data_IF_857005490974
#
_entry.id   IF_857005490974
#
_cell.length_a   1.000
_cell.length_b   1.000
_cell.length_c   1.000
_cell.angle_alpha   90.00
_cell.angle_beta   90.00
_cell.angle_gamma   90.00
#
_symmetry.space_group_name_H-M   'P 1'
#
loop_
_entity.id
_entity.type
_entity.pdbx_description
1 polymer ?
#
# COMPACT_ATOMS: atom_id res chain seq x y z
N UNK A 1 -17.63 -16.77 2.92
CA UNK A 1 -17.59 -15.96 1.32
C UNK A 1 -16.33 -16.38 0.69
N UNK A 2 -16.33 -16.71 -0.76
CA UNK A 2 -14.65 -17.34 -0.97
C UNK A 2 -14.18 -16.57 -1.41
N UNK A 3 -12.84 -16.43 -1.13
CA UNK A 3 -11.28 -16.33 -1.15
C UNK A 3 -11.62 -15.21 -2.83
N UNK A 4 -12.65 -15.53 -3.75
CA UNK A 4 -12.22 -14.66 -4.79
C UNK A 4 -13.52 -13.46 -4.90
N UNK A 5 -14.33 -13.71 -3.65
CA UNK A 5 -15.03 -12.71 -3.67
C UNK A 5 -14.16 -11.15 -3.13
N UNK A 6 -13.12 -11.84 -2.61
CA UNK A 6 -12.33 -10.75 -1.94
C UNK A 6 -10.90 -10.01 -2.83
N UNK A 7 -10.52 -11.15 -3.83
CA UNK A 7 -10.20 -10.76 -4.79
C UNK A 7 -11.01 -9.55 -5.81
N UNK A 8 -11.97 -9.65 -6.10
CA UNK A 8 -13.01 -9.38 -6.96
C UNK A 8 -13.27 -8.16 -6.39
N UNK A 9 -13.32 -7.67 -5.05
CA UNK A 9 -13.08 -6.31 -4.74
C UNK A 9 -12.07 -5.18 -4.57
N UNK A 10 -10.84 -6.05 -4.64
CA UNK A 10 -9.47 -5.76 -4.92
C UNK A 10 -9.29 -5.07 -6.34
N UNK A 11 -10.29 -5.82 -6.75
CA UNK A 11 -10.37 -5.66 -8.34
C UNK A 11 -11.51 -4.09 -8.80
N UNK A 12 -12.38 -3.68 -7.82
CA UNK A 12 -13.54 -2.69 -7.82
C UNK A 12 -12.48 -1.21 -7.73
N UNK A 13 -11.94 -1.13 -7.27
CA UNK A 13 -11.11 0.20 -6.78
C UNK A 13 -10.07 0.10 -8.11
N UNK A 14 -8.67 -0.79 -8.29
CA UNK A 14 -8.51 -0.92 -9.58
C UNK A 14 -9.03 -0.42 -10.92
N UNK A 15 -10.37 -0.88 -10.86
CA UNK A 15 -11.77 -0.58 -12.10
C UNK A 15 -11.63 0.86 -12.15
N UNK A 16 -12.72 1.45 -10.74
CA UNK A 16 -12.42 2.57 -10.80
C UNK A 16 -11.77 4.06 -11.08
N UNK A 17 -10.30 3.16 -10.83
CA UNK A 17 -9.08 3.93 -11.44
C UNK A 17 -9.96 3.81 -12.50
N UNK A 18 -9.00 2.57 -13.35
CA UNK A 18 -9.30 2.05 -14.91
C UNK A 18 -10.44 3.58 -15.42
N UNK A 19 -11.58 3.50 -15.10
CA UNK A 19 -12.56 4.54 -15.63
C UNK A 19 -12.57 6.00 -15.10
N UNK A 20 -11.47 6.66 -14.49
CA UNK A 20 -11.29 8.09 -13.59
C UNK A 20 -12.70 8.27 -12.71
N UNK A 21 -13.42 7.61 -12.53
CA UNK A 21 -14.76 8.05 -11.66
C UNK A 21 -14.82 8.60 -10.12
N UNK A 22 -12.76 8.88 -9.47
CA UNK A 22 -12.62 8.82 -8.32
C UNK A 22 -13.21 10.60 -8.33
N UNK A 23 -13.63 11.15 -7.32
CA UNK A 23 -13.53 11.95 -6.53
C UNK A 23 -11.90 12.56 -6.00
N UNK A 24 -11.09 13.50 -6.16
CA UNK A 24 -9.97 14.24 -5.45
C UNK A 24 -9.09 13.29 -4.10
N UNK A 25 -10.53 12.80 -3.17
CA UNK A 25 -10.20 11.87 -1.83
C UNK A 25 -10.55 10.48 -2.47
N UNK A 26 -10.48 9.96 -3.64
CA UNK A 26 -10.92 8.60 -4.20
C UNK A 26 -11.73 8.11 -4.00
N UNK A 27 -12.81 8.62 -3.95
CA UNK A 27 -13.96 8.16 -3.62
C UNK A 27 -15.10 7.66 -5.08
N UNK A 28 -15.26 6.53 -5.79
CA UNK A 28 -16.32 6.35 -6.51
C UNK A 28 -17.78 6.10 -5.87
N UNK A 29 -18.72 6.28 -6.81
CA UNK A 29 -20.32 5.91 -6.82
C UNK A 29 -20.13 4.20 -7.01
N UNK A 30 -21.18 3.48 -6.16
CA UNK A 30 -20.82 2.24 -5.61
C UNK A 30 -21.91 1.31 -7.06
N UNK A 31 -22.99 2.32 -7.42
CA UNK A 31 -23.58 1.91 -8.49
C UNK A 31 -22.58 1.67 -9.69
N UNK A 32 -22.04 2.65 -10.04
CA UNK A 32 -20.79 3.01 -11.27
C UNK A 32 -19.96 1.62 -11.12
N UNK A 33 -19.68 1.53 -9.89
CA UNK A 33 -18.46 0.55 -10.03
C UNK A 33 -19.14 -1.03 -10.11
N UNK A 34 -20.38 -1.53 -9.48
CA UNK A 34 -20.90 -2.96 -9.21
C UNK A 34 -21.66 -2.96 -10.61
N UNK A 35 -21.69 -1.89 -11.88
CA UNK A 35 -21.69 -1.83 -12.73
C UNK A 35 -21.12 -2.81 -13.89
N UNK A 36 -19.66 -2.74 -13.53
CA UNK A 36 -18.31 -3.19 -13.94
C UNK A 36 -18.14 -5.43 -14.36
N UNK A 37 -18.33 -5.42 -15.52
CA UNK A 37 -18.55 -6.47 -16.21
C UNK A 37 -18.55 -7.89 -15.00
N UNK A 38 -16.92 -8.12 -14.65
CA UNK A 38 -16.73 -8.90 -13.35
C UNK A 38 -17.87 -8.77 -11.94
N UNK A 39 -17.77 -7.74 -11.64
CA UNK A 39 -18.46 -7.70 -10.40
C UNK A 39 -19.97 -8.32 -10.94
N UNK A 40 -20.22 -7.82 -11.83
CA UNK A 40 -21.78 -7.93 -11.93
C UNK A 40 -21.97 -8.79 -12.48
N UNK A 41 -20.91 -9.71 -13.40
CA UNK A 41 -21.45 -11.15 -13.40
C UNK A 41 -20.69 -11.93 -12.24
N UNK A 42 -20.57 -11.35 -11.21
CA UNK A 42 -20.80 -12.42 -9.76
C UNK A 42 -21.61 -11.97 -9.18
N UNK A 43 -22.58 -11.32 -9.71
CA UNK A 43 -23.64 -10.20 -8.77
C UNK A 43 -23.38 -9.64 -7.36
N UNK A 44 -22.04 -8.85 -7.39
CA UNK A 44 -21.89 -8.49 -5.97
C UNK A 44 -23.06 -7.71 -5.80
N UNK A 45 -23.59 -7.68 -4.38
CA UNK A 45 -24.61 -6.93 -3.61
C UNK A 45 -23.71 -5.70 -3.02
N UNK A 46 -25.02 -4.68 -2.36
CA UNK A 46 -23.97 -3.56 -1.22
C UNK A 46 -23.60 -4.35 -0.20
N UNK A 47 -24.50 -5.40 0.46
CA UNK A 47 -24.13 -6.05 1.48
C UNK A 47 -23.19 -6.73 1.43
N UNK A 48 -22.38 -7.75 0.23
CA UNK A 48 -21.59 -8.41 -0.01
C UNK A 48 -20.06 -7.29 0.54
N UNK A 49 -20.45 -6.21 -0.29
CA UNK A 49 -19.76 -4.57 -0.12
C UNK A 49 -19.85 -4.09 1.01
N UNK A 50 -20.59 -4.08 1.87
CA UNK A 50 -20.73 -3.57 2.99
C UNK A 50 -19.81 -4.73 4.49
N UNK A 51 -20.18 -5.99 3.91
CA UNK A 51 -19.21 -7.13 4.84
C UNK A 51 -17.77 -6.78 4.32
N UNK A 52 -17.56 -6.91 3.25
CA UNK A 52 -16.06 -6.64 2.73
C UNK A 52 -15.45 -5.28 3.26
N UNK A 53 -15.89 -4.54 3.62
CA UNK A 53 -15.32 -2.84 4.09
C UNK A 53 -14.97 -3.16 5.53
N UNK A 54 -15.98 -4.18 6.23
CA UNK A 54 -16.02 -4.04 7.71
C UNK A 54 -14.89 -5.48 7.84
N UNK A 55 -15.33 -6.31 7.47
CA UNK A 55 -14.27 -7.57 7.62
C UNK A 55 -13.32 -8.32 6.76
N UNK A 56 -12.73 -6.54 6.09
CA UNK A 56 -11.30 -6.58 5.51
C UNK A 56 -9.89 -6.91 6.09
N UNK A 57 -9.53 -8.12 6.60
CA UNK A 57 -8.58 -8.65 7.28
C UNK A 57 -7.13 -7.26 7.01
N UNK A 58 -7.08 -6.52 6.14
CA UNK A 58 -6.22 -5.65 5.74
C UNK A 58 -6.92 -4.19 5.69
N UNK A 59 -8.30 -4.15 6.28
CA UNK A 59 -9.10 -2.62 6.31
C UNK A 59 -8.55 -1.71 4.90
N UNK A 60 -8.56 -2.75 3.63
CA UNK A 60 -8.11 -1.98 2.14
C UNK A 60 -9.49 -0.87 1.70
N UNK A 61 -10.71 -0.94 2.18
CA UNK A 61 -11.55 -0.02 1.63
C UNK A 61 -12.01 0.95 2.68
N UNK A 62 -13.04 2.18 2.14
CA UNK A 62 -13.59 2.76 3.06
C UNK A 62 -14.65 2.90 2.50
N UNK A 63 -15.90 2.84 3.25
CA UNK A 63 -17.03 3.27 2.08
C UNK A 63 -18.11 4.10 3.35
N UNK A 64 -18.69 5.46 2.54
CA UNK A 64 -19.40 6.30 3.08
C UNK A 64 -21.16 6.80 2.32
N UNK A 65 -21.86 7.39 3.11
CA UNK A 65 -22.66 7.46 2.25
C UNK A 65 -22.43 8.72 0.83
N UNK A 66 -23.29 8.58 0.17
CA UNK A 66 -23.19 9.46 -1.17
C UNK A 66 -24.10 11.01 -0.45
N UNK A 67 -23.99 11.95 -0.16
CA UNK A 67 -24.84 12.60 0.25
C UNK A 67 -25.81 13.57 -1.13
N UNK A 68 -24.61 13.45 -1.98
CA UNK A 68 -25.96 13.31 -3.17
C UNK A 68 -27.29 13.00 -3.61
N UNK A 69 -27.04 11.42 -3.20
CA UNK A 69 -28.20 10.52 -3.83
C UNK A 69 -28.97 10.18 -1.79
N UNK A 70 -28.28 10.16 -0.97
CA UNK A 70 -28.49 9.34 0.09
C UNK A 70 -28.61 10.56 1.61
N UNK A 71 -30.19 11.59 1.28
CA UNK A 71 -29.81 12.40 2.41
C UNK A 71 -30.38 11.88 4.07
N UNK A 72 -30.08 10.45 4.09
CA UNK A 72 -30.34 10.20 5.51
C UNK A 72 -29.10 9.86 6.19
N UNK A 73 -27.86 10.13 6.06
CA UNK A 73 -26.47 9.20 5.81
C UNK A 73 -25.70 9.16 7.11
N UNK A 74 -26.52 9.53 8.26
CA UNK A 74 -25.98 8.92 9.57
C UNK A 74 -26.02 7.55 9.87
N UNK A 75 -27.12 6.82 9.46
CA UNK A 75 -27.78 5.15 10.13
C UNK A 75 -28.04 4.69 8.88
N UNK A 76 -27.83 4.99 7.81
CA UNK A 76 -28.73 4.27 6.80
C UNK A 76 -27.73 2.76 6.29
N UNK A 77 -29.25 1.76 6.14
CA UNK A 77 -28.48 0.75 5.89
C UNK A 77 -29.25 0.14 4.44
N UNK A 78 -29.55 1.61 3.72
CA UNK A 78 -29.17 1.17 2.32
C UNK A 78 -29.00 0.01 1.52
N UNK A 79 -29.96 -0.87 0.68
CA UNK A 79 -29.38 -1.21 0.15
C UNK A 79 -29.38 -1.46 -1.63
N UNK A 80 -29.65 0.28 -2.08
CA UNK A 80 -29.57 0.79 -3.10
C UNK A 80 -27.92 1.31 -3.17
N UNK A 81 -27.26 0.64 -4.27
CA UNK A 81 -25.90 0.89 -4.66
C UNK A 81 -25.48 2.44 -4.93
N UNK A 82 -26.62 3.56 -5.35
CA UNK A 82 -26.25 4.42 -5.43
C UNK A 82 -26.41 5.48 -4.41
N UNK A 83 -27.13 4.86 -3.30
CA UNK A 83 -26.76 6.04 -1.53
C UNK A 83 -25.17 5.80 -1.25
N UNK A 84 -23.82 5.15 -1.95
CA UNK A 84 -22.85 4.65 -1.54
C UNK A 84 -21.78 5.31 -2.21
N UNK A 85 -20.29 5.73 -1.77
CA UNK A 85 -19.94 5.51 -2.16
C UNK A 85 -18.29 5.19 -1.53
N UNK A 86 -17.56 4.40 -2.40
CA UNK A 86 -16.09 3.64 -1.91
C UNK A 86 -15.33 3.85 -2.66
N UNK A 87 -13.55 3.49 -1.70
CA UNK A 87 -12.78 3.93 -2.41
C UNK A 87 -11.47 2.96 -1.36
N UNK A 88 -10.39 2.78 -2.47
CA UNK A 88 -9.25 1.92 -1.68
C UNK A 88 -8.97 3.02 -0.30
N UNK A 89 -8.12 2.52 0.70
CA UNK A 89 -7.43 3.31 1.53
C UNK A 89 -6.12 3.81 0.64
N UNK A 90 -5.50 3.24 0.10
CA UNK A 90 -4.23 3.23 -0.44
C UNK A 90 -3.69 2.00 -1.77
N UNK A 91 -2.35 2.28 -2.40
CA UNK A 91 -1.87 1.42 -3.23
C UNK A 91 -2.58 1.96 -4.93
N UNK A 92 -3.02 2.89 -5.18
CA UNK A 92 -3.38 4.04 -6.18
C UNK A 92 -2.35 4.04 -7.10
N UNK A 93 -2.38 3.53 -8.22
CA UNK A 93 -1.56 3.93 -9.36
C UNK A 93 -1.67 4.68 -10.00
N UNK A 94 -2.84 5.60 -9.95
CA UNK A 94 -3.30 6.79 -10.78
C UNK A 94 -2.40 7.78 -10.35
N UNK A 95 -1.64 9.49 -10.70
CA UNK A 95 -1.49 10.13 -10.75
C UNK A 95 -2.37 11.65 -10.05
N UNK A 96 -3.14 11.52 -10.47
CA UNK A 96 -4.26 12.69 -10.68
C UNK A 96 -5.21 12.67 -8.76
N UNK A 97 -4.94 11.78 -8.26
CA UNK A 97 -5.04 11.61 -6.86
C UNK A 97 -4.44 12.76 -6.00
N UNK A 98 -5.38 13.38 -4.88
CA UNK A 98 -4.14 14.35 -4.19
C UNK A 98 -4.24 13.53 -3.08
N UNK A 99 -3.18 13.16 -2.78
CA UNK A 99 -2.47 12.37 -1.43
C UNK A 99 -2.76 13.25 -0.58
N UNK A 100 -2.73 14.51 -0.17
CA UNK A 100 -3.15 15.41 0.56
C UNK A 100 -4.56 15.55 0.95
N UNK A 101 -5.59 14.73 0.76
CA UNK A 101 -6.93 14.66 0.36
C UNK A 101 -7.40 13.72 1.13
N UNK A 102 -6.54 12.64 1.00
CA UNK A 102 -6.96 10.85 1.83
C UNK A 102 -5.92 10.67 2.73
N UNK A 103 -4.81 11.48 2.77
CA UNK A 103 -3.90 11.13 3.60
C UNK A 103 -2.72 12.21 5.11
N UNK A 104 -3.35 11.55 6.30
CA UNK A 104 -2.03 12.25 6.67
C UNK A 104 -1.08 12.75 6.73
N UNK A 105 -0.61 13.96 6.61
CA UNK A 105 0.86 14.89 6.78
C UNK A 105 1.64 13.96 7.61
N UNK A 106 2.97 13.17 7.38
CA UNK A 106 3.62 13.35 8.61
C UNK A 106 4.73 14.35 8.21
N UNK A 107 4.88 15.51 9.55
CA UNK A 107 6.28 16.43 9.68
C UNK A 107 6.79 16.05 11.11
N UNK A 108 7.25 16.97 11.19
CA UNK A 108 8.44 17.14 12.28
C UNK A 108 7.57 18.01 13.11
N UNK A 109 7.17 19.36 12.45
CA UNK A 109 6.15 20.27 13.50
C UNK A 109 5.21 19.43 14.14
N UNK A 110 4.44 18.66 13.25
CA UNK A 110 3.13 18.15 13.78
C UNK A 110 3.76 16.73 15.00
N UNK A 111 4.43 16.42 15.20
CA UNK A 111 5.34 15.72 15.88
C UNK A 111 4.85 14.08 16.08
N UNK A 112 4.39 13.64 14.53
CA UNK A 112 3.35 12.71 14.43
C UNK A 112 4.57 11.74 13.70
N UNK A 113 5.75 12.14 13.80
CA UNK A 113 6.62 10.49 12.81
C UNK A 113 6.57 9.24 13.75
N UNK A 114 5.75 8.58 13.08
CA UNK A 114 6.04 6.75 13.88
C UNK A 114 7.51 6.35 14.17
N UNK A 115 7.14 6.00 15.49
CA UNK A 115 8.49 5.45 16.29
C UNK A 115 9.29 4.31 15.43
N UNK A 116 8.57 3.71 14.70
CA UNK A 116 9.11 2.66 13.57
C UNK A 116 8.98 2.60 12.30
N UNK A 117 9.42 2.71 10.85
CA UNK A 117 8.48 2.72 9.56
C UNK A 117 9.73 1.55 9.42
N UNK A 118 8.76 0.58 8.57
CA UNK A 118 9.50 -1.11 7.78
C UNK A 118 8.59 -1.10 6.67
N UNK A 119 9.86 -1.45 5.93
CA UNK A 119 9.63 -1.82 4.03
C UNK A 119 9.99 -3.47 4.31
N UNK A 120 9.10 -4.41 4.12
CA UNK A 120 9.28 -5.44 4.14
C UNK A 120 9.73 -6.15 2.56
N UNK A 121 10.98 -6.47 2.18
CA UNK A 121 11.21 -7.25 0.69
C UNK A 121 12.01 -8.36 0.66
N UNK A 122 12.20 -8.84 -0.95
CA UNK A 122 12.78 -10.40 -0.86
C UNK A 122 13.85 -10.29 -0.95
N UNK A 123 14.73 -11.73 -1.10
CA UNK A 123 15.93 -11.63 -1.46
C UNK A 123 16.30 -11.78 -2.94
N UNK A 124 14.99 -11.94 -3.50
CA UNK A 124 15.36 -11.60 -5.40
C UNK A 124 15.14 -10.38 -5.98
N UNK A 125 14.79 -9.21 -5.19
CA UNK A 125 15.32 -7.61 -5.42
C UNK A 125 15.97 -6.96 -4.58
N UNK A 126 16.57 -7.32 -3.99
CA UNK A 126 17.74 -6.45 -2.98
C UNK A 126 19.04 -6.39 -3.81
N UNK A 127 19.47 -7.08 -4.90
CA UNK A 127 20.87 -6.27 -5.08
C UNK A 127 19.88 -5.36 -6.84
N UNK A 128 18.41 -5.08 -7.01
CA UNK A 128 18.02 -4.31 -7.91
C UNK A 128 17.98 -3.22 -6.61
N UNK A 129 17.70 -3.08 -6.03
CA UNK A 129 17.34 -2.19 -4.45
C UNK A 129 18.64 -1.46 -4.33
N UNK A 130 19.99 -2.11 -4.12
CA UNK A 130 20.98 -1.20 -4.15
C UNK A 130 21.85 -1.10 -5.51
N UNK A 131 21.30 -1.38 -6.41
CA UNK A 131 22.23 -0.87 -7.60
C UNK A 131 21.24 0.15 -8.19
N UNK A 132 19.74 0.14 -8.07
CA UNK A 132 19.06 1.94 -7.79
C UNK A 132 19.15 2.57 -6.57
N UNK A 133 20.30 2.43 -5.77
CA UNK A 133 20.74 3.45 -4.99
C UNK A 133 19.25 2.92 -4.30
N UNK A 134 18.60 2.45 -3.86
CA UNK A 134 17.30 2.71 -2.67
C UNK A 134 15.73 1.80 -2.81
N UNK A 135 14.79 1.80 -2.28
CA UNK A 135 13.43 1.18 -2.59
C UNK A 135 13.16 2.27 -3.59
N UNK A 136 12.14 2.00 -4.66
CA UNK A 136 11.57 2.36 -5.43
C UNK A 136 10.30 2.21 -5.24
N UNK A 137 9.19 3.29 -5.20
CA UNK A 137 7.96 3.15 -5.66
C UNK A 137 7.30 2.31 -6.76
N UNK A 138 8.36 2.39 -7.82
CA UNK A 138 7.62 1.32 -9.07
C UNK A 138 6.91 1.71 -9.91
N UNK A 139 5.53 0.86 -9.72
CA UNK A 139 4.71 1.45 -11.00
C UNK A 139 3.83 2.27 -9.66
N UNK A 140 3.30 1.94 -8.29
CA UNK A 140 2.75 2.98 -7.94
C UNK A 140 3.28 3.99 -7.77
N UNK A 141 2.05 4.89 -6.73
CA UNK A 141 2.25 6.38 -6.40
C UNK A 141 3.12 6.55 -5.70
N UNK A 142 2.97 5.43 -4.48
CA UNK A 142 3.60 5.87 -2.97
C UNK A 142 4.71 4.49 -2.93
N UNK A 143 6.05 4.21 -2.21
CA UNK A 143 6.43 3.45 -1.32
C UNK A 143 5.52 2.75 -0.39
N UNK A 144 5.22 1.82 0.04
CA UNK A 144 4.07 1.10 1.02
C UNK A 144 5.33 0.55 2.37
N UNK A 145 5.37 1.25 3.35
CA UNK A 145 5.77 0.61 4.73
C UNK A 145 4.51 0.94 5.93
N UNK A 146 5.24 0.04 6.29
CA UNK A 146 4.66 -0.49 8.14
C UNK A 146 5.23 -0.32 9.04
N UNK A 147 3.91 0.42 10.22
CA UNK A 147 4.64 1.03 11.49
C UNK A 147 5.10 -0.31 12.36
N UNK A 148 5.30 -1.43 12.09
CA UNK A 148 5.42 -2.56 12.76
C UNK A 148 5.73 -3.82 11.97
N UNK A 149 5.25 -5.01 12.02
CA UNK A 149 5.68 -5.86 11.65
C UNK A 149 3.90 -6.58 11.67
N UNK A 150 3.43 -7.11 10.41
CA UNK A 150 2.27 -7.49 10.95
C UNK A 150 1.52 -8.56 11.38
N UNK A 151 0.81 -8.84 12.14
CA UNK A 151 0.53 -10.44 13.04
C UNK A 151 1.88 -10.48 14.18
N UNK A 152 2.58 -9.37 14.52
CA UNK A 152 3.73 -9.60 15.65
C UNK A 152 3.27 -8.65 16.36
N UNK A 153 3.57 -7.05 15.79
CA UNK A 153 3.16 -5.92 16.58
C UNK A 153 1.74 -5.77 16.98
N UNK A 154 1.09 -5.49 17.70
CA UNK A 154 -0.58 -5.15 17.98
C UNK A 154 -0.56 -4.12 16.87
N UNK A 155 -2.11 -3.90 17.16
CA UNK A 155 -2.44 -3.00 16.05
C UNK A 155 -1.89 -2.86 14.40
N UNK A 156 -0.83 -3.48 14.08
CA UNK A 156 -0.47 -3.70 13.22
C UNK A 156 -0.92 -4.79 12.02
N UNK A 157 -1.65 -4.39 10.81
CA UNK A 157 -2.30 -5.24 9.88
C UNK A 157 -1.56 -5.21 8.41
N UNK A 158 -1.35 -3.85 8.07
CA UNK A 158 -1.18 -3.55 7.16
C UNK A 158 0.18 -3.22 6.67
N UNK A 159 0.39 -3.01 5.54
CA UNK A 159 2.17 -1.53 5.13
C UNK A 159 3.31 -2.90 4.63
N UNK A 160 2.88 -4.31 4.79
CA UNK A 160 3.87 -5.23 4.30
C UNK A 160 3.69 -6.38 4.31
N UNK A 161 4.23 -7.68 3.28
CA UNK A 161 3.59 -8.84 3.35
C UNK A 161 4.39 -9.67 4.68
N UNK A 162 3.77 -10.98 5.29
CA UNK A 162 4.08 -11.45 6.30
C UNK A 162 5.24 -12.37 6.01
N UNK A 163 5.66 -13.21 4.68
CA UNK A 163 5.99 -13.69 3.85
C UNK A 163 7.69 -13.31 3.85
N UNK A 164 7.51 -11.74 3.86
CA UNK A 164 8.64 -11.09 3.59
C UNK A 164 10.36 -11.87 4.01
N UNK A 165 11.62 -11.66 3.14
CA UNK A 165 12.71 -12.15 3.72
C UNK A 165 13.49 -11.37 4.15
N UNK A 166 13.48 -9.90 3.97
CA UNK A 166 14.24 -8.60 4.46
C UNK A 166 13.15 -7.45 4.94
N UNK A 167 13.57 -7.22 5.97
CA UNK A 167 13.14 -6.09 6.93
C UNK A 167 14.31 -4.63 6.30
N UNK A 168 13.63 -3.45 6.01
CA UNK A 168 13.97 -2.60 5.57
C UNK A 168 13.41 -1.49 7.04
N UNK A 169 14.29 -1.25 8.05
CA UNK A 169 13.98 0.04 8.78
C UNK A 169 14.44 1.32 8.15
N UNK A 170 13.42 2.17 7.91
CA UNK A 170 13.79 3.48 6.87
C UNK A 170 13.93 4.94 8.28
N UNK A 171 14.83 5.58 8.43
CA UNK A 171 14.82 6.68 9.02
C UNK A 171 14.31 8.05 8.31
N UNK A 172 13.27 8.31 8.80
CA UNK A 172 12.00 9.08 7.87
C UNK A 172 12.44 10.61 9.13
N UNK A 173 12.90 10.44 9.86
CA UNK A 173 12.97 11.55 10.83
C UNK A 173 14.44 12.30 9.90
N UNK A 174 15.40 11.62 9.66
CA UNK A 174 16.70 12.20 8.60
C UNK A 174 15.99 12.37 7.53
N UNK A 175 15.08 11.89 7.03
CA UNK A 175 15.29 12.07 5.30
C UNK A 175 13.99 13.39 5.42
N UNK A 176 12.83 13.84 6.70
CA UNK A 176 12.27 15.06 6.86
C UNK A 176 12.71 16.32 7.38
N UNK A 177 14.27 16.11 7.85
CA UNK A 177 15.46 16.88 8.04
C UNK A 177 15.95 17.47 7.11
N UNK A 178 16.26 16.48 5.91
CA UNK A 178 16.85 17.05 4.80
C UNK A 178 15.95 18.01 3.77
N UNK A 179 14.34 17.72 4.04
CA UNK A 179 13.68 17.86 3.22
C UNK A 179 13.97 17.03 1.76
N UNK A 180 14.37 15.75 1.61
CA UNK A 180 14.88 14.77 0.74
C UNK A 180 13.15 14.33 0.05
N UNK A 181 11.90 14.03 1.27
CA UNK A 181 10.85 13.99 0.54
C UNK A 181 9.70 13.96 1.66
N UNK A 182 8.47 13.72 0.75
CA UNK A 182 7.26 14.17 1.87
C UNK A 182 6.59 12.54 2.59
N UNK A 183 6.26 12.79 3.69
CA UNK A 183 5.95 10.90 4.06
C UNK A 183 4.31 11.45 4.24
N UNK A 184 3.33 10.16 4.79
CA UNK A 184 1.76 10.33 4.95
C UNK A 184 1.89 9.21 5.57
N UNK A 185 0.58 9.65 6.50
CA UNK A 185 -0.24 8.39 7.01
C UNK A 185 -1.41 8.43 6.49
N UNK A 186 -1.97 6.49 6.26
CA UNK A 186 -3.49 6.18 5.61
C UNK A 186 -3.86 6.06 7.04
N UNK A 187 -5.18 6.42 6.78
CA UNK A 187 -6.39 5.55 7.75
C UNK A 187 -6.11 4.91 8.44
N UNK A 188 -5.36 3.51 8.11
CA UNK A 188 -4.96 2.10 7.93
C UNK A 188 -3.68 2.19 8.74
N UNK A 189 -2.92 2.97 9.08
CA UNK A 189 -1.71 2.60 9.72
C UNK A 189 -0.65 2.63 8.32
N UNK A 190 -0.91 2.90 7.56
CA UNK A 190 0.25 2.69 6.20
C UNK A 190 1.03 3.66 5.82
N UNK A 191 2.12 3.94 6.00
CA UNK A 191 3.59 5.03 6.09
C UNK A 191 3.57 5.15 4.52
N UNK A 192 3.77 6.08 3.57
CA UNK A 192 3.41 6.60 2.59
C UNK A 192 4.27 7.37 1.95
N UNK A 193 5.42 7.01 1.29
CA UNK A 193 5.94 8.51 0.56
C UNK A 193 6.10 8.20 -1.23
N UNK A 194 6.23 9.54 -1.83
CA UNK A 194 6.74 9.39 -3.33
C UNK A 194 8.25 8.99 -3.89
N UNK A 195 8.68 9.25 -2.41
CA UNK A 195 10.29 8.98 -2.55
C UNK A 195 10.51 10.78 -2.90
N UNK A 196 11.73 10.36 -3.22
CA UNK A 196 12.67 11.63 -4.03
C UNK A 196 12.43 12.05 -5.40
N UNK A 197 13.05 12.66 -6.05
CA UNK A 197 12.69 13.51 -7.39
C UNK A 197 13.24 12.29 -8.49
N UNK A 198 13.51 11.00 -7.58
CA UNK A 198 13.71 10.01 -8.56
C UNK A 198 12.74 8.84 -8.07
N UNK A 199 11.56 9.01 -7.36
CA UNK A 199 10.62 7.95 -6.92
C UNK A 199 11.25 6.81 -5.92
N UNK A 200 12.40 7.27 -5.16
CA UNK A 200 13.46 6.80 -4.34
C UNK A 200 13.41 7.19 -3.04
N UNK A 201 13.14 6.23 -2.09
CA UNK A 201 14.01 5.90 -0.74
C UNK A 201 15.69 5.54 -0.83
N UNK A 202 16.22 6.69 -0.96
CA UNK A 202 17.76 6.33 -0.81
C UNK A 202 18.43 5.70 0.17
N UNK A 203 18.86 4.53 -0.15
CA UNK A 203 20.05 3.36 1.09
C UNK A 203 20.22 4.20 2.19
N UNK A 204 20.43 5.57 1.62
CA UNK A 204 21.57 6.59 3.37
C UNK A 204 20.22 7.02 4.02
N UNK A 205 18.78 6.47 4.08
CA UNK A 205 17.85 6.83 5.06
C UNK A 205 17.32 5.05 5.28
N UNK A 206 18.48 4.33 4.89
CA UNK A 206 17.98 2.88 5.58
C UNK A 206 18.80 2.79 7.38
N UNK A 207 17.89 3.12 8.22
CA UNK A 207 18.18 2.50 9.69
C UNK A 207 19.13 1.45 9.76
N UNK A 208 18.42 0.59 8.70
CA UNK A 208 18.80 -1.06 9.34
C UNK A 208 18.00 -1.91 7.82
N UNK A 209 18.86 -2.60 7.17
CA UNK A 209 18.43 -3.82 6.45
C UNK A 209 19.08 -4.85 7.13
N UNK A 210 18.21 -6.29 7.16
CA UNK A 210 18.30 -7.41 7.79
C UNK A 210 17.53 -8.54 7.10
N UNK A 211 18.02 -9.62 6.99
CA UNK A 211 17.40 -10.62 6.68
C UNK A 211 16.46 -11.41 8.30
N UNK A 212 15.61 -11.67 7.55
CA UNK A 212 14.55 -11.92 8.38
C UNK A 212 14.04 -13.86 8.37
N UNK A 213 15.04 -14.45 8.12
CA UNK A 213 15.21 -16.12 7.37
C UNK A 213 16.62 -16.06 7.60
N UNK A 214 16.73 -17.67 7.35
CA UNK A 214 18.45 -17.78 6.92
C UNK A 214 19.36 -17.24 7.51
N UNK A 215 19.43 -16.55 8.46
CA UNK A 215 20.30 -15.92 9.11
C UNK A 215 21.28 -15.19 8.61
N UNK A 216 20.41 -14.36 7.54
CA UNK A 216 21.44 -13.54 6.71
C UNK A 216 21.94 -12.63 6.87
N UNK A 217 21.75 -11.89 8.35
CA UNK A 217 22.43 -11.16 8.90
C UNK A 217 22.00 -9.66 8.71
N UNK A 218 22.91 -8.67 9.01
CA UNK A 218 22.95 -6.96 8.33
C UNK A 218 23.18 -7.18 7.33
N UNK A 219 22.64 -6.62 6.40
CA UNK A 219 22.99 -5.78 5.05
C UNK A 219 23.51 -4.23 4.86
N UNK A 220 22.38 -3.50 5.52
CA UNK A 220 22.93 -2.11 5.61
C UNK A 220 22.75 -2.08 7.23
N UNK A 221 23.29 -0.94 7.67
CA UNK A 221 23.07 0.13 8.99
C UNK A 221 23.68 1.54 8.99
N UNK A 222 22.83 2.27 9.14
CA UNK A 222 22.87 3.66 9.14
C UNK A 222 23.21 4.36 7.64
N UNK A 223 22.26 3.42 6.62
CA UNK A 223 22.74 3.94 5.28
C UNK A 223 24.08 3.57 4.45
N UNK A 224 24.95 2.66 5.49
CA UNK A 224 25.89 2.26 4.74
C UNK A 224 25.79 0.41 4.53
N UNK A 225 26.41 0.23 3.16
CA UNK A 225 25.97 -1.07 2.82
C UNK A 225 27.10 -2.20 3.83
N UNK A 226 26.44 -2.84 4.15
CA UNK A 226 27.80 -3.76 5.14
C UNK A 226 28.19 -5.11 4.60
N UNK A 227 27.20 -5.63 3.75
CA UNK A 227 27.56 -7.32 3.56
C UNK A 227 26.32 -7.03 2.16
N UNK A 228 26.60 -8.43 1.33
CA UNK A 228 25.87 -8.77 0.27
C UNK A 228 25.08 -10.29 0.77
N UNK A 229 24.25 -10.46 0.09
CA UNK A 229 23.51 -11.60 0.08
C UNK A 229 24.50 -12.99 0.49
N UNK A 230 24.25 -14.26 1.16
CA UNK A 230 25.17 -14.86 1.22
C UNK A 230 25.48 -15.70 0.14
N UNK A 231 25.92 -16.50 -0.29
CA UNK A 231 26.34 -17.08 -1.49
C UNK A 231 26.24 -18.90 -1.46
N UNK A 232 24.68 -19.05 -2.24
CA UNK A 232 24.15 -20.12 -1.98
C UNK A 232 23.22 -20.46 -1.81
N UNK A 233 22.90 -18.98 -0.76
CA UNK A 233 21.50 -18.81 -0.67
C UNK A 233 20.04 -19.01 -1.64
N UNK A 234 19.33 -19.91 -1.26
CA UNK A 234 18.17 -19.85 -2.02
C UNK A 234 17.23 -18.58 -2.67
N UNK A 235 17.22 -18.20 -3.46
CA UNK A 235 16.20 -17.15 -4.02
C UNK A 235 15.38 -17.45 -5.29
N UNK A 236 13.70 -17.11 -4.43
CA UNK A 236 12.89 -17.46 -4.60
C UNK A 236 12.05 -16.03 -5.61
N UNK A 237 11.95 -16.16 -6.35
CA UNK A 237 10.75 -15.12 -7.15
C UNK A 237 9.30 -14.94 -6.14
N UNK A 238 8.64 -14.27 -5.20
CA UNK A 238 7.62 -14.65 -4.87
C UNK A 238 6.35 -14.02 -5.84
N UNK A 239 5.47 -15.47 -5.61
CA UNK A 239 4.33 -15.97 -5.95
C UNK A 239 3.80 -14.68 -6.70
N UNK A 240 3.31 -14.60 -8.17
CA UNK A 240 2.71 -13.19 -8.57
C UNK A 240 3.74 -12.04 -9.01
N UNK A 241 5.22 -12.07 -8.80
CA UNK A 241 5.90 -11.30 -9.10
C UNK A 241 7.16 -11.61 -10.27
N UNK A 242 6.50 -12.94 -11.26
CA UNK A 242 7.33 -13.21 -12.27
C UNK A 242 7.53 -11.94 -13.09
N UNK A 243 8.70 -11.17 -13.38
CA UNK A 243 9.24 -10.52 -14.48
C UNK A 243 8.42 -11.13 -15.50
N UNK A 244 8.11 -10.37 -16.28
CA UNK A 244 6.89 -10.72 -17.51
C UNK A 244 8.39 -10.28 -17.91
N UNK A 245 8.87 -11.07 -18.64
CA UNK A 245 10.24 -11.52 -19.41
C UNK A 245 9.62 -10.72 -20.79
N UNK A 246 10.25 -9.72 -21.46
CA UNK A 246 10.16 -8.93 -22.30
C UNK A 246 10.41 -10.00 -23.31
N UNK A 247 9.33 -10.93 -24.02
CA UNK A 247 9.60 -11.18 -25.25
C UNK A 247 9.10 -10.32 -26.33
N UNK A 248 10.50 -9.68 -26.62
CA UNK A 248 10.46 -9.45 -28.65
C UNK A 248 9.16 -10.53 -29.45
N UNK A 249 7.97 -9.31 -29.31
CA UNK A 249 7.09 -9.97 -31.31
C UNK A 249 7.01 -8.17 -31.20
#
# INVERSE_FOLDING_TARGET
MSEKANAGIAGVVGVAEGQALLDPAGFAPLDKVLAWGPLKSEKVTVDDVKTCTRDNAKQRFSMKANPSTNPNAENDDSSDASHWLIRANQGHSITTLDSSAMLTEISLAAKNVPARVLHGTYYAFWDAIVQKGGLSRMKRNHVHCATGIPGVDVGVISGMRKDVELLVQIDVETSLRDGAMQWWLSSNGVVLTEGDENGLIPLKYFARAEGVKNDVGVLVDNGEKLADLPAGLEIKVPAGKNQSAGGKK
#
